data_IF_169393914286
#
_entry.id   IF_169393914286
#
_cell.length_a   1.000
_cell.length_b   1.000
_cell.length_c   1.000
_cell.angle_alpha   90.00
_cell.angle_beta   90.00
_cell.angle_gamma   90.00
#
_symmetry.space_group_name_H-M   'P 1'
#
loop_
_entity.id
_entity.type
_entity.pdbx_description
1 polymer ?
#
# COMPACT_ATOMS: atom_id res chain seq x y z
N UNK A 1 -0.56 -6.93 17.56
CA UNK A 1 -1.51 -7.72 16.79
C UNK A 1 -0.87 -8.10 15.61
N UNK A 2 -1.33 -9.00 15.09
CA UNK A 2 -0.81 -9.43 13.66
C UNK A 2 -0.67 -8.48 12.58
N UNK A 3 -2.35 -7.75 12.14
CA UNK A 3 -2.28 -6.70 11.18
C UNK A 3 -1.55 -5.71 11.18
N UNK A 4 -1.15 -5.27 12.47
CA UNK A 4 -0.05 -4.15 12.69
C UNK A 4 1.47 -4.54 11.99
N UNK A 5 1.68 -5.65 12.50
CA UNK A 5 3.36 -6.34 12.19
C UNK A 5 3.27 -6.17 10.63
N UNK A 6 2.44 -6.74 10.00
CA UNK A 6 2.51 -7.27 8.75
C UNK A 6 2.13 -5.53 8.15
N UNK A 7 1.36 -4.93 8.47
CA UNK A 7 1.00 -3.41 7.78
C UNK A 7 2.74 -2.58 7.85
N UNK A 8 3.41 -2.83 9.00
CA UNK A 8 4.77 -2.50 9.20
C UNK A 8 5.63 -2.93 8.35
N UNK A 9 5.88 -4.25 8.32
CA UNK A 9 6.48 -4.87 6.82
C UNK A 9 6.77 -4.30 5.70
N UNK A 10 4.91 -4.23 5.31
CA UNK A 10 4.62 -3.80 3.55
C UNK A 10 5.19 -1.78 3.72
N UNK A 11 4.95 -1.49 5.06
CA UNK A 11 5.39 0.23 5.20
C UNK A 11 6.55 0.72 4.59
N UNK A 12 7.71 -0.54 5.79
CA UNK A 12 8.81 -0.43 5.44
C UNK A 12 9.68 -0.67 4.38
N UNK A 13 9.39 -1.61 3.25
CA UNK A 13 9.56 -2.28 1.91
C UNK A 13 8.78 -0.84 0.98
N UNK A 14 7.98 -0.31 0.96
CA UNK A 14 7.33 0.76 0.51
C UNK A 14 8.28 2.04 0.53
N UNK A 15 8.65 2.35 2.21
CA UNK A 15 9.53 3.68 2.11
C UNK A 15 10.66 3.02 1.71
N UNK A 16 11.15 2.02 1.35
CA UNK A 16 12.28 2.08 1.09
C UNK A 16 12.46 2.03 -0.62
N UNK A 17 11.60 1.76 -1.49
CA UNK A 17 11.47 1.36 -2.36
C UNK A 17 11.42 3.19 -3.23
N UNK A 18 13.06 2.96 -3.98
CA UNK A 18 13.41 4.26 -5.11
C UNK A 18 12.55 4.50 -6.01
N UNK A 19 12.00 3.74 -6.54
CA UNK A 19 11.25 3.95 -7.90
C UNK A 19 9.76 4.65 -7.29
N UNK A 20 8.80 4.49 -5.82
CA UNK A 20 8.25 4.89 -5.53
C UNK A 20 8.49 6.55 -5.38
N UNK A 21 10.07 6.67 -4.62
CA UNK A 21 9.92 7.79 -4.04
C UNK A 21 10.55 8.90 -4.84
N UNK A 22 11.40 8.54 -6.40
CA UNK A 22 11.76 9.13 -7.12
C UNK A 22 10.07 9.63 -8.33
N UNK A 23 9.22 8.71 -8.07
CA UNK A 23 7.83 9.33 -8.75
C UNK A 23 7.43 10.75 -7.87
N UNK A 24 7.66 10.52 -6.39
CA UNK A 24 7.06 11.59 -5.66
C UNK A 24 5.68 10.98 -4.67
N UNK A 25 5.71 9.68 -4.73
CA UNK A 25 4.99 9.18 -3.11
C UNK A 25 5.23 8.86 -2.18
N UNK A 26 4.37 9.33 -1.04
CA UNK A 26 4.32 9.14 0.36
C UNK A 26 3.44 8.05 0.82
N UNK A 27 4.22 7.61 1.81
CA UNK A 27 2.90 6.66 2.70
C UNK A 27 2.91 6.96 3.86
N UNK A 28 1.72 6.88 4.66
CA UNK A 28 1.63 7.54 5.80
C UNK A 28 0.21 5.96 6.59
N UNK A 29 0.49 5.72 7.79
CA UNK A 29 -0.65 4.92 8.62
C UNK A 29 -2.15 5.77 8.34
N UNK A 30 -2.81 4.97 8.33
CA UNK A 30 -4.31 5.79 8.73
C UNK A 30 -4.70 5.64 9.99
N UNK A 31 -5.73 5.56 10.42
CA UNK A 31 -6.23 5.59 11.92
C UNK A 31 -6.14 3.92 12.11
N UNK A 32 -6.57 3.12 11.25
CA UNK A 32 -7.19 1.75 11.60
C UNK A 32 -5.25 1.49 11.75
N UNK A 33 -4.63 2.09 10.96
CA UNK A 33 -3.11 0.99 10.66
C UNK A 33 -3.14 0.77 9.41
N UNK A 34 -4.17 0.90 8.70
CA UNK A 34 -3.29 0.66 6.72
C UNK A 34 -2.86 1.15 6.65
N UNK A 35 -2.30 1.43 5.52
CA UNK A 35 -1.03 2.32 4.23
C UNK A 35 -1.41 3.12 3.64
N UNK A 36 -1.78 4.05 3.89
CA UNK A 36 -2.16 5.35 2.42
C UNK A 36 -0.89 5.68 1.55
N UNK A 37 -0.99 5.47 0.27
CA UNK A 37 -0.39 6.12 -0.54
C UNK A 37 -0.61 7.62 -1.17
N UNK A 38 -0.43 8.09 -1.47
CA UNK A 38 -0.19 9.35 -1.42
C UNK A 38 0.61 10.21 -2.27
N UNK A 39 0.48 10.81 -3.10
CA UNK A 39 1.18 12.13 -3.82
C UNK A 39 0.46 13.68 -3.96
N UNK A 40 1.37 14.38 -3.87
CA UNK A 40 0.97 15.64 -3.92
C UNK A 40 -0.38 16.31 -2.95
N UNK A 41 -1.10 15.50 -2.07
CA UNK A 41 -2.15 15.42 -1.30
C UNK A 41 -3.05 14.83 -1.79
N UNK A 42 -3.24 13.87 -2.71
CA UNK A 42 -4.19 13.24 -3.24
C UNK A 42 -3.54 11.78 -3.14
N UNK A 43 -4.74 10.73 -2.44
CA UNK A 43 -4.65 9.33 -2.03
C UNK A 43 -4.51 8.77 -3.55
N UNK A 44 -3.77 7.80 -3.61
CA UNK A 44 -4.02 6.58 -4.59
C UNK A 44 -4.41 5.45 -4.68
N UNK A 45 -4.32 5.39 -3.15
CA UNK A 45 -4.91 3.72 -2.72
C UNK A 45 -4.44 3.57 -1.63
N UNK A 46 -5.07 2.14 -0.55
CA UNK A 46 -4.66 2.22 0.73
C UNK A 46 -4.75 0.56 0.73
N UNK A 47 -3.17 0.19 1.03
CA UNK A 47 -2.92 -0.89 1.58
C UNK A 47 -3.34 -1.46 3.06
N UNK A 48 -3.88 -2.68 2.97
CA UNK A 48 -4.49 -3.44 4.74
C UNK A 48 -4.06 -4.82 4.63
N UNK A 49 -4.23 -5.51 5.90
CA UNK A 49 -3.60 -6.75 5.77
C UNK A 49 -4.86 -7.60 6.63
N UNK A 50 -5.32 -8.05 6.52
CA UNK A 50 -7.12 -9.12 6.56
C UNK A 50 -6.73 -10.00 7.77
N UNK A 51 -5.16 -10.26 7.75
CA UNK A 51 -5.25 -12.03 8.44
C UNK A 51 -4.22 -12.79 8.01
N UNK A 52 -5.14 -12.83 6.46
CA UNK A 52 -4.47 -13.92 5.27
C UNK A 52 -3.89 -13.12 4.37
N UNK A 53 -3.87 -11.78 4.14
CA UNK A 53 -2.31 -11.23 2.99
C UNK A 53 -2.86 -10.04 3.23
N UNK A 54 -2.34 -9.19 1.64
CA UNK A 54 -2.72 -7.73 2.10
C UNK A 54 -3.58 -7.94 0.87
N UNK A 55 -4.32 -6.73 0.83
CA UNK A 55 -5.25 -6.64 0.05
C UNK A 55 -5.02 -4.54 -0.42
N UNK A 56 -5.11 -4.31 -1.65
CA UNK A 56 -4.95 -2.99 -2.25
C UNK A 56 -6.87 -2.53 -2.60
N UNK A 57 -7.25 -1.36 -2.02
CA UNK A 57 -8.59 -0.67 -2.27
C UNK A 57 -7.90 0.66 -2.47
N UNK A 58 -8.94 0.93 -4.29
CA UNK A 58 -8.70 1.89 -4.56
C UNK A 58 -9.28 3.31 -3.95
N UNK A 59 -8.84 4.51 -3.78
CA UNK A 59 -10.00 5.43 -2.92
C UNK A 59 -11.51 5.59 -3.77
N UNK A 60 -12.32 5.87 -3.06
CA UNK A 60 -13.99 5.78 -3.25
C UNK A 60 -14.30 4.25 -3.50
N UNK A 61 -13.23 3.34 -3.29
CA UNK A 61 -13.87 1.42 -3.22
C UNK A 61 -13.69 1.44 -2.07
N UNK A 62 -14.78 0.58 -2.12
CA UNK A 62 -14.76 -0.50 -0.70
C UNK A 62 -14.55 -1.96 -1.04
N UNK A 63 -14.56 -2.45 -2.04
CA UNK A 63 -13.83 -3.46 -2.59
C UNK A 63 -12.56 -3.38 -2.84
N UNK A 64 -11.95 -4.79 -2.65
CA UNK A 64 -10.32 -5.03 -2.92
C UNK A 64 -9.84 -4.86 -4.45
N UNK A 65 -9.40 -4.51 -4.99
CA UNK A 65 -9.06 -4.94 -6.13
C UNK A 65 -7.81 -5.91 -6.61
N UNK A 66 -6.85 -6.11 -5.39
CA UNK A 66 -6.04 -6.99 -5.29
C UNK A 66 -5.22 -7.79 -3.99
N UNK A 67 -5.33 -8.88 -4.05
CA UNK A 67 -5.04 -9.26 -2.52
C UNK A 67 -3.68 -10.12 -3.26
N UNK A 68 -2.89 -10.25 -2.02
CA UNK A 68 -1.13 -10.79 -2.00
C UNK A 68 -1.11 -11.48 -0.54
N UNK A 69 -0.69 -12.54 -0.36
CA UNK A 69 0.05 -13.15 0.97
C UNK A 69 1.65 -12.72 0.89
N UNK A 70 1.95 -12.15 0.05
CA UNK A 70 3.88 -12.31 -0.02
C UNK A 70 4.15 -10.34 -0.30
N UNK A 71 4.55 -9.68 0.79
CA UNK A 71 4.73 -8.31 0.40
C UNK A 71 5.24 -7.89 -0.46
N UNK A 72 6.36 -8.31 -0.97
CA UNK A 72 7.24 -8.29 -2.52
C UNK A 72 6.04 -8.29 -2.71
N UNK A 73 5.54 -9.30 -3.26
CA UNK A 73 4.54 -8.26 -4.35
C UNK A 73 3.16 -7.45 -4.35
N UNK A 74 3.07 -7.48 -3.42
CA UNK A 74 2.21 -5.55 -2.98
C UNK A 74 2.89 -5.02 -3.13
N UNK A 75 4.54 -4.90 -3.19
CA UNK A 75 5.77 -3.48 -3.74
C UNK A 75 4.93 -3.49 -5.27
N UNK A 76 4.97 -4.66 -5.45
CA UNK A 76 5.84 -4.43 -7.21
C UNK A 76 4.19 -4.54 -8.17
N UNK A 77 3.31 -4.86 -7.21
CA UNK A 77 1.69 -4.34 -7.61
C UNK A 77 1.47 -2.54 -7.69
N UNK A 78 2.17 -2.25 -6.44
CA UNK A 78 1.64 -0.41 -6.09
C UNK A 78 2.54 0.03 -7.68
N UNK A 79 3.76 -0.86 -7.78
CA UNK A 79 4.62 0.37 -8.80
C UNK A 79 3.90 0.18 -9.89
N UNK A 80 3.57 -1.22 -10.20
CA UNK A 80 2.49 -1.27 -11.63
C UNK A 80 1.20 -0.54 -11.49
N UNK A 81 0.81 -0.67 -10.39
CA UNK A 81 -0.80 0.16 -10.63
C UNK A 81 -0.39 1.82 -10.89
N UNK A 82 0.03 1.94 -9.92
CA UNK A 82 0.53 3.38 -9.60
C UNK A 82 1.38 4.01 -11.18
N UNK A 83 1.86 3.44 -11.92
CA UNK A 83 2.81 3.51 -13.39
C UNK A 83 1.73 3.84 -14.11
N UNK A 84 0.88 3.50 -14.04
CA UNK A 84 -0.25 3.36 -15.28
C UNK A 84 -1.37 4.81 -14.96
N UNK A 85 -1.06 5.35 -13.84
CA UNK A 85 -1.87 6.59 -14.16
C UNK A 85 -1.58 7.94 -14.38
#
# INVERSE_FOLDING_TARGET
MVTKAHNRQLFDLLERNNTLKSRGYSMAYAGEGGIVIDRAGHVHGIWDHDGRGYKWVSPGSSEPRFHTDDAKSAVLYTIVVLGQE
#
